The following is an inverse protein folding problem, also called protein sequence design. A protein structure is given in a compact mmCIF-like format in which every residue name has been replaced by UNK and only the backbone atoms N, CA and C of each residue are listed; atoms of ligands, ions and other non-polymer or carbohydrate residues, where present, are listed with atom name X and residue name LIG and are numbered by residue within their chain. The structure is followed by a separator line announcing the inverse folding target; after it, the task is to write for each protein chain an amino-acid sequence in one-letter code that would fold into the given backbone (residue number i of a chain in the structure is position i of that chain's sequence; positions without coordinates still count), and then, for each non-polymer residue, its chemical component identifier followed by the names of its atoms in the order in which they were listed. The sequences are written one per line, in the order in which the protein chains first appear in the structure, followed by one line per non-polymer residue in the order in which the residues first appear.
data_IF_885568688090
#
_entry.id   IF_885568688090
#
_cell.length_a   1.000
_cell.length_b   1.000
_cell.length_c   1.000
_cell.angle_alpha   90.00
_cell.angle_beta   90.00
_cell.angle_gamma   90.00
#
_symmetry.space_group_name_H-M   'P 1'
#
loop_
_entity.id
_entity.type
_entity.pdbx_description
1 polymer ?
#
# COMPACT_ATOMS: atom_id res chain seq x y z
N UNK A 1 -3.11 0.10 -5.12
CA UNK A 1 -3.13 -0.60 -3.95
C UNK A 1 -4.98 0.14 -3.39
N UNK A 2 -4.81 -0.43 -1.90
CA UNK A 2 -6.66 0.31 -1.43
C UNK A 2 -5.62 0.13 0.20
N UNK A 3 -5.98 1.37 0.40
CA UNK A 3 -5.42 1.79 1.94
C UNK A 3 -6.85 0.77 3.15
N UNK A 4 -5.79 0.29 3.93
CA UNK A 4 -6.86 -1.13 4.69
C UNK A 4 -6.79 -0.29 6.08
N UNK A 5 -5.92 0.36 6.64
CA UNK A 5 -5.62 1.00 7.95
C UNK A 5 -4.65 2.37 7.67
N UNK A 6 -4.78 3.29 8.52
CA UNK A 6 -4.09 4.34 8.59
C UNK A 6 -3.09 4.59 10.20
N UNK A 7 -2.24 5.11 10.24
CA UNK A 7 -1.53 5.60 11.34
C UNK A 7 -1.18 6.70 12.36
N UNK A 8 -0.72 7.19 13.38
CA UNK A 8 -0.77 8.60 13.88
C UNK A 8 0.75 8.59 13.07
N UNK A 9 1.04 9.74 13.07
CA UNK A 9 2.79 9.64 12.41
C UNK A 9 3.06 10.46 13.77
N UNK A 10 4.59 10.48 13.86
CA UNK A 10 5.50 10.95 14.69
C UNK A 10 6.59 12.08 14.52
N UNK A 11 6.60 13.20 15.86
CA UNK A 11 8.26 13.85 15.55
C UNK A 11 6.97 14.99 14.26
N UNK A 12 7.70 15.69 13.29
CA UNK A 12 6.28 16.35 12.79
C UNK A 12 5.59 16.31 12.00
N UNK A 13 5.14 15.13 12.20
CA UNK A 13 3.62 14.54 11.81
C UNK A 13 3.00 13.94 12.78
N UNK A 14 3.23 14.15 13.78
CA UNK A 14 2.52 14.28 15.15
C UNK A 14 1.24 15.31 14.49
N UNK A 15 -0.15 13.96 14.97
CA UNK A 15 -1.59 14.73 15.01
C UNK A 15 -2.29 14.51 13.67
N UNK A 16 -1.26 14.12 12.51
CA UNK A 16 -2.18 13.66 11.60
C UNK A 16 -1.60 12.01 11.03
N UNK A 17 -2.86 11.66 9.86
CA UNK A 17 -2.53 10.01 10.21
C UNK A 17 -1.33 10.25 9.30
N UNK A 18 -0.44 9.46 8.89
CA UNK A 18 0.65 9.85 7.71
C UNK A 18 1.31 8.06 7.29
N UNK A 19 0.86 7.34 7.74
CA UNK A 19 1.19 5.73 7.64
C UNK A 19 0.25 5.27 7.12
N UNK A 20 0.27 4.70 6.49
CA UNK A 20 -1.06 3.75 5.18
C UNK A 20 -0.46 2.58 5.06
N UNK A 21 -0.77 1.69 5.26
CA UNK A 21 -1.27 0.17 4.99
C UNK A 21 -2.19 0.03 4.01
N UNK A 22 -1.88 -0.83 2.94
CA UNK A 22 -1.92 -0.78 2.00
C UNK A 22 -2.01 -2.27 1.43
N UNK A 23 -3.09 -2.72 0.62
CA UNK A 23 -3.55 -4.16 -0.18
C UNK A 23 -3.63 -4.10 -1.58
N UNK A 24 -3.45 -5.18 -2.01
CA UNK A 24 -4.07 -6.35 -3.03
C UNK A 24 -5.36 -7.21 -2.93
N UNK A 25 -5.74 -7.00 -4.30
CA UNK A 25 -7.00 -8.02 -4.06
C UNK A 25 -6.31 -9.28 -4.68
N UNK A 26 -7.05 -10.79 -3.64
CA UNK A 26 -6.93 -11.81 -4.01
C UNK A 26 -7.80 -12.19 -4.69
N UNK A 27 -7.81 -12.30 -6.30
CA UNK A 27 -8.67 -12.79 -7.73
C UNK A 27 -9.14 -14.02 -6.79
N UNK A 28 -9.00 -14.99 -6.44
CA UNK A 28 -9.40 -16.41 -6.07
C UNK A 28 -10.37 -16.27 -4.96
N UNK A 29 -10.36 -15.00 -4.04
CA UNK A 29 -11.45 -14.73 -2.84
C UNK A 29 -11.73 -13.66 -2.86
N UNK A 30 -11.71 -12.60 -3.93
CA UNK A 30 -12.29 -11.36 -3.42
C UNK A 30 -11.75 -10.74 -2.59
N UNK A 31 -10.97 -11.18 -1.51
CA UNK A 31 -10.35 -10.85 -0.20
C UNK A 31 -9.11 -9.56 -1.09
N UNK A 32 -9.24 -8.41 0.35
CA UNK A 32 -8.41 -7.57 0.06
C UNK A 32 -7.01 -8.11 1.52
N UNK A 33 -5.48 -8.03 0.69
CA UNK A 33 -4.82 -8.72 1.52
C UNK A 33 -3.64 -7.60 1.60
N UNK A 34 -3.30 -7.20 3.06
CA UNK A 34 -2.10 -6.40 2.82
C UNK A 34 -0.40 -6.66 2.48
N UNK A 35 -0.06 -5.86 1.84
CA UNK A 35 1.45 -5.93 1.28
C UNK A 35 2.75 -5.11 1.78
N UNK A 36 2.35 -4.16 2.29
CA UNK A 36 2.94 -3.60 3.06
C UNK A 36 2.97 -1.84 3.50
N UNK A 37 3.04 -1.45 3.79
CA UNK A 37 2.79 0.28 4.19
C UNK A 37 4.12 1.24 4.00
N UNK A 38 3.56 2.59 3.97
CA UNK A 38 4.32 3.57 3.62
C UNK A 38 3.99 4.48 3.95
N UNK A 39 4.88 5.81 4.45
CA UNK A 39 4.85 7.11 4.76
C UNK A 39 5.55 8.29 4.23
N UNK A 40 5.75 7.80 2.78
CA UNK A 40 6.51 8.19 2.65
C UNK A 40 5.87 9.02 0.97
N UNK A 41 5.55 10.18 0.48
CA UNK A 41 5.94 10.40 -1.30
C UNK A 41 4.44 11.45 -0.99
N UNK A 42 3.70 12.26 0.02
CA UNK A 42 2.27 12.85 -0.02
C UNK A 42 3.04 14.34 0.67
N UNK A 43 2.34 14.86 0.25
CA UNK A 43 3.08 16.37 0.79
C UNK A 43 2.08 16.61 2.04
N UNK A 44 2.44 17.32 2.88
CA UNK A 44 1.82 17.84 4.13
C UNK A 44 0.78 18.16 4.56
N UNK A 45 0.17 18.87 3.04
CA UNK A 45 -1.16 19.33 2.58
C UNK A 45 -1.92 17.88 2.12
N UNK A 46 -1.19 17.17 1.78
CA UNK A 46 -1.81 16.38 1.43
C UNK A 46 -2.40 15.41 2.26
N UNK A 47 -1.68 14.97 3.10
CA UNK A 47 -1.78 13.95 4.34
C UNK A 47 -3.13 15.06 5.22
N UNK A 48 -2.60 15.98 5.39
CA UNK A 48 -3.68 16.73 6.22
C UNK A 48 -5.39 16.62 5.64
N UNK A 49 -5.54 16.91 4.45
CA UNK A 49 -6.75 16.19 3.93
C UNK A 49 -6.83 15.29 4.14
N UNK A 50 -6.43 14.36 3.86
CA UNK A 50 -6.41 12.59 3.80
C UNK A 50 -6.92 12.56 5.56
N UNK A 51 -5.94 12.79 6.22
CA UNK A 51 -6.19 12.83 7.68
C UNK A 51 -8.14 13.08 7.76
N UNK A 52 -8.99 13.58 7.28
CA UNK A 52 -9.86 14.75 7.53
C UNK A 52 -10.84 13.13 6.91
N UNK A 53 -10.46 12.89 5.41
CA UNK A 53 -10.81 11.87 4.73
C UNK A 53 -10.67 10.65 5.51
N UNK A 54 -10.26 9.96 6.35
CA UNK A 54 -10.03 8.39 6.74
C UNK A 54 -10.18 8.47 7.89
N UNK A 55 -10.72 9.96 9.03
CA UNK A 55 -11.74 9.86 10.10
C UNK A 55 -12.88 9.80 9.57
N UNK A 56 -13.98 9.97 8.31
CA UNK A 56 -15.07 9.41 7.89
C UNK A 56 -15.31 8.06 7.13
N UNK A 57 -14.71 7.37 6.84
CA UNK A 57 -14.19 6.21 6.49
C UNK A 57 -13.73 4.93 8.20
N UNK A 58 -13.88 5.52 8.96
CA UNK A 58 -13.40 4.67 9.91
C UNK A 58 -14.18 3.90 10.12
N UNK A 59 -13.69 2.25 10.02
CA UNK A 59 -14.02 0.88 10.86
C UNK A 59 -14.33 0.55 12.20
N UNK A 60 -12.54 0.99 12.44
CA UNK A 60 -12.73 0.53 14.03
C UNK A 60 -11.00 1.71 14.07
N UNK A 61 -11.12 1.89 15.94
CA UNK A 61 -10.37 3.18 16.57
C UNK A 61 -9.49 1.60 16.93
N UNK A 62 -8.29 1.69 16.37
CA UNK A 62 -7.72 0.74 17.03
C UNK A 62 -6.45 1.14 18.14
N UNK A 63 -6.11 2.59 18.40
CA UNK A 63 -5.61 3.65 19.85
C UNK A 63 -4.43 4.07 18.68
N UNK A 64 -3.47 3.40 18.37
CA UNK A 64 -2.94 3.99 17.02
C UNK A 64 -2.48 4.38 16.00
N UNK A 65 -3.71 3.95 15.75
CA UNK A 65 -4.69 4.36 13.99
C UNK A 65 -5.61 4.33 14.03
N UNK A 66 -6.65 3.90 12.54
CA UNK A 66 -7.65 3.36 12.55
C UNK A 66 -7.71 2.45 11.19
N UNK A 67 -8.45 1.74 11.16
CA UNK A 67 -8.71 0.17 10.51
C UNK A 67 -10.19 1.30 9.64
N UNK A 68 -9.98 1.14 8.47
CA UNK A 68 -10.51 2.18 7.53
C UNK A 68 -11.25 1.19 6.19
N UNK A 69 -12.30 1.65 5.59
CA UNK A 69 -13.11 0.96 4.70
C UNK A 69 -11.94 1.66 3.29
N UNK A 70 -12.01 0.20 2.67
CA UNK A 70 -10.75 0.27 1.42
C UNK A 70 -11.35 1.19 0.35
N UNK A 71 -11.50 2.66 0.48
CA UNK A 71 -12.03 3.14 -0.62
C UNK A 71 -11.19 4.09 -1.38
N UNK A 72 -9.88 4.30 -0.66
CA UNK A 72 -8.86 5.16 -0.97
C UNK A 72 -7.93 4.22 -1.69
N UNK A 73 -7.56 4.72 -3.10
CA UNK A 73 -6.63 3.75 -4.10
C UNK A 73 -5.36 4.73 -4.09
N UNK A 74 -4.03 4.06 -4.21
CA UNK A 74 -3.13 4.41 -4.36
C UNK A 74 -2.35 4.15 -5.36
N UNK A 75 -1.59 4.98 -5.99
CA UNK A 75 -0.36 4.79 -6.86
C UNK A 75 1.18 4.43 -6.33
N UNK A 76 1.57 3.16 -5.98
CA UNK A 76 2.67 2.95 -5.02
C UNK A 76 3.96 2.47 -5.96
N UNK A 77 5.06 3.00 -5.67
CA UNK A 77 6.09 2.66 -5.87
C UNK A 77 7.02 1.25 -5.09
N UNK A 78 8.19 0.76 -5.28
CA UNK A 78 9.25 -0.04 -4.50
C UNK A 78 10.18 -0.22 -5.13
N UNK A 79 11.21 -0.54 -4.25
CA UNK A 79 12.37 -1.38 -4.55
C UNK A 79 12.39 -2.90 -4.86
N UNK A 80 11.78 -3.79 -4.23
CA UNK A 80 11.58 -4.96 -4.41
C UNK A 80 10.14 -5.79 -3.72
N UNK A 81 10.39 -7.01 -4.23
CA UNK A 81 8.79 -8.02 -3.31
C UNK A 81 9.93 -8.97 -2.50
N UNK A 82 9.72 -9.14 -1.42
CA UNK A 82 9.83 -10.35 -0.82
C UNK A 82 8.60 -11.02 0.20
N UNK A 83 9.36 -12.19 0.64
CA UNK A 83 8.40 -13.13 1.43
C UNK A 83 8.47 -13.10 2.59
N UNK A 84 6.56 -12.53 3.09
CA UNK A 84 7.00 -12.33 4.44
C UNK A 84 5.81 -13.40 5.08
N UNK A 85 6.08 -13.78 6.10
CA UNK A 85 5.17 -14.40 6.98
C UNK A 85 4.18 -13.64 7.79
N UNK A 86 4.49 -12.24 8.07
CA UNK A 86 3.85 -11.26 9.04
C UNK A 86 2.73 -10.57 7.89
N UNK A 87 2.26 -10.78 6.79
CA UNK A 87 1.09 -10.18 5.93
C UNK A 87 0.42 -11.70 5.04
N UNK A 88 -0.78 -11.55 5.36
CA UNK A 88 -1.47 -12.80 4.86
C UNK A 88 -1.43 -12.74 3.19
N UNK A 89 -0.89 -12.10 2.60
CA UNK A 89 -0.48 -11.76 1.21
C UNK A 89 0.38 -12.85 1.42
N UNK A 90 1.47 -12.85 1.92
CA UNK A 90 2.65 -13.49 2.06
C UNK A 90 3.47 -12.62 1.59
N UNK A 91 3.75 -11.66 0.94
CA UNK A 91 4.23 -10.64 0.45
C UNK A 91 4.36 -9.97 1.05
N UNK A 92 5.78 -8.90 1.18
CA UNK A 92 5.89 -7.51 1.60
C UNK A 92 6.47 -6.47 0.62
N UNK A 93 6.14 -5.78 0.34
CA UNK A 93 6.65 -4.52 -0.80
C UNK A 93 8.01 -4.02 0.17
N UNK A 94 9.10 -3.80 -0.61
CA UNK A 94 10.28 -3.06 0.03
C UNK A 94 10.56 -1.64 -0.06
N UNK A 95 10.71 -0.77 0.77
CA UNK A 95 10.65 0.73 0.59
C UNK A 95 9.45 0.91 -0.70
N UNK A 96 8.59 0.82 0.14
CA UNK A 96 6.92 1.32 -1.11
C UNK A 96 6.93 2.89 -0.86
N UNK A 97 6.28 3.62 -1.60
CA UNK A 97 6.12 4.67 -0.91
C UNK A 97 4.74 5.33 -2.16
N UNK A 98 4.61 6.27 -1.76
CA UNK A 98 3.28 6.57 -2.54
C UNK A 98 3.73 7.83 -3.37
N UNK A 99 3.13 7.53 -4.58
CA UNK A 99 3.27 7.94 -5.16
C UNK A 99 2.09 9.22 -6.15
N UNK A 100 1.32 8.96 -5.99
CA UNK A 100 -0.06 9.76 -5.91
C UNK A 100 -1.60 8.83 -5.60
N UNK A 101 -2.37 9.79 -4.82
CA UNK A 101 -4.37 9.18 -4.84
C UNK A 101 -4.12 9.02 -5.58
N UNK A 102 -5.22 8.34 -6.37
CA UNK A 102 -5.71 7.72 -7.45
C UNK A 102 -7.65 7.77 -7.15
N UNK A 103 -7.83 8.85 -6.93
CA UNK A 103 -9.16 8.87 -7.31
C UNK A 103 -10.04 9.00 -8.01
N UNK A 104 -9.72 8.59 -9.33
CA UNK A 104 -10.19 8.20 -10.67
C UNK A 104 -10.32 6.71 -10.68
N UNK A 105 -9.86 5.93 -9.66
CA UNK A 105 -9.81 4.39 -9.67
C UNK A 105 -10.73 3.62 -8.55
N UNK A 106 -11.60 2.82 -9.10
CA UNK A 106 -12.64 2.27 -8.35
C UNK A 106 -11.51 1.17 -7.42
N UNK A 107 -11.84 0.83 -6.58
CA UNK A 107 -11.06 -0.16 -5.45
C UNK A 107 -11.01 -1.65 -5.71
N UNK A 108 -12.30 -1.88 -7.18
CA UNK A 108 -12.44 -3.27 -8.09
C UNK A 108 -11.33 -3.36 -8.70
N UNK A 109 -10.80 -2.16 -9.43
CA UNK A 109 -9.67 -2.25 -10.21
C UNK A 109 -8.01 -2.27 -9.47
N UNK A 110 -8.13 -2.21 -8.37
CA UNK A 110 -6.57 -2.68 -8.18
C UNK A 110 -6.20 -3.60 -8.49
N UNK A 111 -4.25 -3.60 -8.33
CA UNK A 111 -3.72 -4.81 -8.49
C UNK A 111 -4.14 -6.19 -7.83
N UNK A 112 -3.61 -7.03 -8.38
CA UNK A 112 -4.23 -8.72 -7.71
C UNK A 112 -3.00 -9.51 -7.01
N UNK A 113 -3.33 -9.93 -5.91
CA UNK A 113 -2.49 -11.14 -5.29
C UNK A 113 -1.43 -11.60 -6.47
N UNK A 114 -1.78 -12.08 -6.97
CA UNK A 114 -1.76 -13.00 -8.64
C UNK A 114 -0.85 -12.18 -8.88
N UNK A 115 -0.68 -10.85 -9.29
CA UNK A 115 0.12 -9.93 -9.94
C UNK A 115 1.69 -9.51 -9.37
N UNK A 116 1.15 -9.80 -7.94
CA UNK A 116 2.57 -9.62 -6.81
C UNK A 116 3.06 -10.82 -6.99
N UNK A 117 2.46 -11.91 -7.22
CA UNK A 117 3.27 -12.93 -6.86
C UNK A 117 4.13 -13.61 -8.57
N UNK A 118 3.02 -13.08 -9.80
CA UNK A 118 4.16 -13.35 -10.43
C UNK A 118 5.19 -11.96 -11.07
N UNK A 119 5.08 -10.88 -10.19
CA UNK A 119 5.95 -10.02 -10.05
C UNK A 119 7.54 -10.23 -9.48
N UNK A 120 7.13 -11.11 -8.06
CA UNK A 120 8.17 -11.91 -7.40
C UNK A 120 9.02 -12.34 -7.89
N UNK A 121 8.13 -13.72 -9.04
CA UNK A 121 9.08 -14.90 -9.28
C UNK A 121 9.11 -14.65 -10.35
N UNK A 122 8.98 -13.27 -11.26
CA UNK A 122 9.91 -13.11 -12.49
C UNK A 122 11.41 -12.36 -12.55
N UNK A 123 11.26 -11.46 -11.30
CA UNK A 123 12.06 -10.10 -11.28
C UNK A 123 12.72 -10.62 -9.63
N UNK A 124 11.90 -10.64 -8.89
CA UNK A 124 12.89 -10.69 -7.43
C UNK A 124 12.67 -11.89 -6.80
N UNK A 125 12.38 -13.18 -7.24
CA UNK A 125 12.90 -14.56 -7.12
C UNK A 125 14.10 -15.10 -7.25
N UNK A 126 15.22 -15.66 -6.15
CA UNK A 126 16.38 -16.16 -6.79
C UNK A 126 17.40 -15.35 -7.60
N UNK A 127 17.13 -15.11 -8.99
CA UNK A 127 18.29 -14.28 -9.80
C UNK A 127 17.22 -12.97 -9.75
N UNK A 128 16.32 -12.30 -9.60
CA UNK A 128 15.76 -11.10 -9.79
C UNK A 128 16.58 -10.24 -9.47
N UNK A 129 17.82 -10.38 -8.73
CA UNK A 129 18.21 -9.21 -8.33
C UNK A 129 18.99 -8.22 -9.44
N UNK A 130 18.99 -8.74 -10.44
CA UNK A 130 19.97 -8.05 -11.94
C UNK A 130 19.22 -7.61 -12.13
N UNK A 131 17.79 -7.28 -12.26
CA UNK A 131 16.55 -6.86 -12.86
C UNK A 131 15.88 -5.61 -11.68
N UNK A 132 16.19 -5.66 -10.57
CA UNK A 132 15.92 -4.62 -10.04
C UNK A 132 15.83 -3.05 -10.05
N UNK A 133 16.69 -2.71 -10.90
CA UNK A 133 16.57 -1.35 -11.37
C UNK A 133 15.25 -1.05 -12.30
N UNK A 134 15.27 -2.30 -13.47
CA UNK A 134 14.28 -1.91 -13.93
C UNK A 134 12.83 -2.30 -13.25
N UNK A 135 12.50 -3.00 -12.70
CA UNK A 135 11.54 -3.09 -12.04
C UNK A 135 11.48 -2.18 -10.75
N UNK A 136 11.99 -1.25 -10.09
CA UNK A 136 11.78 -0.46 -9.07
C UNK A 136 11.22 0.72 -10.14
N UNK A 137 10.82 0.83 -11.47
CA UNK A 137 10.13 2.06 -11.73
C UNK A 137 8.69 1.41 -12.39
N UNK A 138 7.86 0.07 -11.84
CA UNK A 138 7.11 -0.65 -11.89
C UNK A 138 6.05 0.06 -11.17
N UNK A 139 5.08 0.67 -12.03
CA UNK A 139 3.48 0.72 -11.21
C UNK A 139 2.94 -0.13 -10.77
N UNK A 140 2.38 -0.01 -9.22
CA UNK A 140 1.85 -1.79 -9.53
C UNK A 140 0.09 -1.00 -9.25
N UNK A 141 -0.21 0.43 -9.19
CA UNK A 141 -1.08 0.80 -8.99
C UNK A 141 -2.32 0.28 -10.41
N UNK A 142 -1.31 -0.04 -11.51
CA UNK A 142 -2.26 -0.14 -12.91
C UNK A 142 -2.68 -1.29 -13.16
#
# INVERSE_FOLDING_TARGET
MAVTAVEWGHGKRKGVLSDYTFAVKDAETGKLVNVGKAYTGLTDAEIAEMTQRFKTMTLENLGWGYAVRPEVVLEVAFDSIQHSNRHASGFALRFPRIVRIRDDKPVEEIDTLQRVEELYERYFGGEGEAALSEVAQVDTSS
#
